data_IF_286483323845
#
_entry.id   IF_286483323845
#
_cell.length_a   1.000
_cell.length_b   1.000
_cell.length_c   1.000
_cell.angle_alpha   90.00
_cell.angle_beta   90.00
_cell.angle_gamma   90.00
#
_symmetry.space_group_name_H-M   'P 1'
#
loop_
_entity.id
_entity.type
_entity.pdbx_description
1 polymer ?
#
# COMPACT_ATOMS: atom_id res chain seq x y z
N UNK A 1 18.86 16.10 14.32
CA UNK A 1 19.80 15.84 13.40
C UNK A 1 20.57 14.51 13.99
N UNK A 2 20.31 13.43 13.84
CA UNK A 2 21.14 12.19 14.55
C UNK A 2 22.13 11.89 13.55
N UNK A 3 23.36 12.25 13.81
CA UNK A 3 24.34 11.60 13.47
C UNK A 3 24.84 10.22 13.47
N UNK A 4 24.76 9.36 12.59
CA UNK A 4 24.96 7.85 12.53
C UNK A 4 26.31 7.90 13.03
N UNK A 5 26.34 6.73 13.92
CA UNK A 5 27.72 7.15 14.83
C UNK A 5 28.68 6.14 13.95
N UNK A 6 29.72 6.86 13.06
CA UNK A 6 30.37 6.02 12.39
C UNK A 6 31.67 6.65 12.26
N UNK A 7 32.96 5.94 12.30
CA UNK A 7 34.04 6.18 12.25
C UNK A 7 34.53 7.30 10.83
N UNK A 8 35.40 8.02 10.66
CA UNK A 8 36.05 8.66 9.77
C UNK A 8 36.85 8.32 8.86
N UNK A 9 36.38 6.87 8.33
CA UNK A 9 37.68 6.35 7.36
C UNK A 9 37.15 6.37 6.15
N UNK A 10 37.84 6.51 4.98
CA UNK A 10 37.81 6.41 3.46
C UNK A 10 36.46 5.39 3.03
N UNK A 11 36.69 4.28 3.64
CA UNK A 11 35.69 3.27 3.44
C UNK A 11 34.72 3.23 3.83
N UNK A 12 34.29 3.77 5.05
CA UNK A 12 33.15 4.07 5.76
C UNK A 12 32.13 5.26 4.71
N UNK A 13 33.10 6.43 3.95
CA UNK A 13 32.57 7.31 3.11
C UNK A 13 32.31 6.63 1.80
N UNK A 14 32.70 5.55 1.21
CA UNK A 14 32.39 5.18 0.28
C UNK A 14 31.52 3.90 0.31
N UNK A 15 31.21 3.35 1.26
CA UNK A 15 29.62 2.61 2.01
C UNK A 15 28.50 3.82 1.77
N UNK A 16 28.87 4.52 2.92
CA UNK A 16 27.71 5.95 3.07
C UNK A 16 27.07 6.00 1.72
N UNK A 17 28.09 7.16 0.89
CA UNK A 17 27.73 7.86 -0.67
C UNK A 17 26.93 6.25 -1.10
N UNK A 18 27.04 4.67 -1.48
CA UNK A 18 26.71 3.73 -2.18
C UNK A 18 24.84 3.72 -1.40
N UNK A 19 24.86 3.78 0.02
CA UNK A 19 24.10 3.32 0.47
C UNK A 19 22.97 4.84 0.17
N UNK A 20 23.60 6.10 0.41
CA UNK A 20 22.70 7.22 0.05
C UNK A 20 21.76 7.45 -1.07
N UNK A 21 22.95 6.74 -2.01
CA UNK A 21 22.43 6.77 -3.89
C UNK A 21 21.07 5.58 -3.63
N UNK A 22 21.39 4.52 -3.08
CA UNK A 22 20.45 3.10 -3.20
C UNK A 22 19.25 3.71 -2.27
N UNK A 23 19.46 4.40 -1.17
CA UNK A 23 18.13 5.06 -0.82
C UNK A 23 17.29 6.01 -1.42
N UNK A 24 18.19 6.58 -2.03
CA UNK A 24 17.35 8.21 -3.50
C UNK A 24 16.52 7.06 -4.44
N UNK A 25 17.46 6.22 -5.29
CA UNK A 25 16.94 5.29 -6.27
C UNK A 25 15.66 4.34 -5.55
N UNK A 26 15.84 4.00 -4.23
CA UNK A 26 14.26 3.45 -3.48
C UNK A 26 13.73 4.37 -3.12
N UNK A 27 13.62 5.65 -3.09
CA UNK A 27 12.72 6.70 -2.37
C UNK A 27 12.24 6.98 -4.25
N UNK A 28 12.66 7.07 -5.32
CA UNK A 28 11.85 7.51 -6.22
C UNK A 28 11.07 6.24 -7.04
N UNK A 29 11.03 4.87 -6.40
CA UNK A 29 10.47 4.00 -7.30
C UNK A 29 9.47 3.26 -6.14
N UNK A 30 9.80 4.06 -4.68
CA UNK A 30 8.63 4.01 -3.72
C UNK A 30 7.45 4.95 -3.82
N UNK A 31 7.72 6.12 -4.34
CA UNK A 31 6.99 7.81 -4.97
C UNK A 31 6.30 7.37 -6.48
N UNK A 32 7.07 6.23 -7.34
CA UNK A 32 6.33 5.89 -8.63
C UNK A 32 5.43 5.03 -7.65
N UNK A 33 5.36 3.79 -7.25
CA UNK A 33 4.55 2.90 -6.88
C UNK A 33 3.61 3.61 -5.89
N UNK A 34 3.76 4.77 -4.97
CA UNK A 34 2.85 5.28 -4.38
C UNK A 34 1.78 6.05 -5.37
N UNK A 35 2.29 6.72 -6.72
CA UNK A 35 1.61 7.54 -7.63
C UNK A 35 -0.01 6.05 -8.12
N UNK A 36 0.66 5.10 -8.83
CA UNK A 36 -0.14 4.64 -9.54
C UNK A 36 -0.75 3.49 -8.59
N UNK A 37 -0.74 3.34 -7.04
CA UNK A 37 -1.58 3.11 -6.13
C UNK A 37 -2.39 3.89 -5.46
N UNK A 38 -2.40 4.97 -5.96
CA UNK A 38 -3.33 5.90 -5.52
C UNK A 38 -4.44 6.30 -6.59
N UNK A 39 -3.59 6.29 -7.89
CA UNK A 39 -4.86 6.34 -9.35
C UNK A 39 -5.17 5.10 -9.18
N UNK A 40 -5.32 3.67 -8.90
CA UNK A 40 -5.42 2.69 -8.94
C UNK A 40 -7.26 2.56 -8.08
N UNK A 41 -6.57 3.05 -7.02
CA UNK A 41 -7.49 3.40 -5.80
C UNK A 41 -8.71 4.23 -5.41
N UNK A 42 -8.14 4.99 -6.27
CA UNK A 42 -9.56 6.44 -6.84
C UNK A 42 -10.73 5.40 -7.82
N UNK A 43 -9.88 4.83 -8.93
CA UNK A 43 -10.54 4.05 -9.83
C UNK A 43 -11.67 3.22 -9.18
N UNK A 44 -11.42 2.26 -8.30
CA UNK A 44 -11.41 1.53 -7.31
C UNK A 44 -12.91 1.86 -6.04
N UNK A 45 -12.79 3.04 -5.78
CA UNK A 45 -13.41 4.10 -4.77
C UNK A 45 -14.51 4.47 -5.96
N UNK A 46 -14.52 5.04 -6.69
CA UNK A 46 -15.69 5.82 -8.11
C UNK A 46 -16.68 4.46 -8.41
N UNK A 47 -15.71 3.26 -8.89
CA UNK A 47 -16.90 2.01 -9.33
C UNK A 47 -17.21 1.53 -7.58
N UNK A 48 -17.08 1.71 -6.72
CA UNK A 48 -17.69 0.98 -5.48
C UNK A 48 -19.01 1.74 -5.56
N UNK A 49 -18.88 3.29 -5.46
CA UNK A 49 -19.54 4.55 -5.46
C UNK A 49 -21.04 4.14 -6.33
N UNK A 50 -20.42 3.83 -7.35
CA UNK A 50 -21.55 3.50 -8.67
C UNK A 50 -22.32 2.21 -8.33
N UNK A 51 -21.21 0.94 -7.49
CA UNK A 51 -22.19 -0.35 -7.45
C UNK A 51 -22.78 -0.27 -5.82
N UNK A 52 -22.14 0.63 -5.34
CA UNK A 52 -23.26 0.98 -4.00
C UNK A 52 -24.91 1.69 -4.21
N UNK A 53 -24.58 2.06 -5.10
CA UNK A 53 -25.97 3.22 -5.69
C UNK A 53 -26.74 2.07 -5.87
N UNK A 54 -26.26 1.28 -7.27
CA UNK A 54 -26.87 0.57 -7.64
C UNK A 54 -27.20 -0.75 -6.74
N UNK A 55 -26.50 -1.34 -5.86
CA UNK A 55 -27.66 -2.31 -4.91
C UNK A 55 -28.43 -1.63 -4.11
N UNK A 56 -28.22 -0.47 -3.58
CA UNK A 56 -29.17 0.83 -2.89
C UNK A 56 -30.60 0.70 -3.56
N UNK A 57 -30.37 0.50 -4.94
CA UNK A 57 -31.90 1.16 -6.19
C UNK A 57 -32.42 -0.24 -5.74
N UNK A 58 -31.79 -1.65 -6.30
CA UNK A 58 -31.98 -2.89 -6.22
C UNK A 58 -32.77 -3.02 -4.90
N UNK A 59 -31.94 -2.78 -3.48
CA UNK A 59 -32.55 -3.58 -2.45
C UNK A 59 -34.14 -2.40 -2.25
N UNK A 60 -33.91 -1.36 -2.85
CA UNK A 60 -35.15 -0.32 -2.48
C UNK A 60 -36.15 -0.98 -3.25
N UNK A 61 -36.37 -1.89 -4.54
CA UNK A 61 -37.59 -2.09 -5.45
C UNK A 61 -37.31 -3.59 -4.72
N UNK A 62 -37.01 -4.10 -4.24
CA UNK A 62 -36.88 -5.75 -3.36
C UNK A 62 -37.60 -5.30 -2.15
N UNK A 63 -37.51 -4.53 -1.46
CA UNK A 63 -37.94 -4.13 -0.11
C UNK A 63 -39.69 -3.25 -0.56
N UNK A 64 -39.64 -3.02 -1.47
CA UNK A 64 -41.00 -2.09 -2.14
C UNK A 64 -42.01 -3.57 -2.72
N UNK A 65 -41.29 -4.67 -3.15
CA UNK A 65 -42.23 -5.81 -3.36
C UNK A 65 -42.47 -6.76 -2.48
N UNK A 66 -41.65 -6.80 -1.69
CA UNK A 66 -42.45 -7.70 -0.42
C UNK A 66 -43.08 -6.63 0.45
N UNK A 67 -42.68 -5.20 0.44
CA UNK A 67 -44.02 -4.48 1.43
C UNK A 67 -45.77 -5.25 0.52
N UNK A 68 -45.63 -4.92 -0.91
CA UNK A 68 -46.87 -5.20 -1.55
C UNK A 68 -47.10 -6.92 -1.18
N UNK A 69 -46.51 -7.62 -0.59
CA UNK A 69 -46.17 -8.86 -0.72
C UNK A 69 -46.75 -9.15 0.67
N UNK A 70 -46.42 -8.60 1.38
CA UNK A 70 -47.36 -8.38 3.11
C UNK A 70 -48.19 -7.75 3.29
N UNK A 71 -48.62 -7.01 2.55
CA UNK A 71 -49.73 -6.30 2.50
C UNK A 71 -51.26 -7.32 2.14
N UNK A 72 -50.49 -8.13 0.55
CA UNK A 72 -51.43 -8.51 0.12
C UNK A 72 -51.98 -10.43 0.47
N UNK A 73 -50.89 -10.52 1.22
CA UNK A 73 -51.14 -12.19 1.64
C UNK A 73 -51.14 -11.77 3.53
N UNK A 74 -50.59 -11.19 4.16
CA UNK A 74 -50.17 -10.90 5.35
C UNK A 74 -48.87 -11.47 5.83
N UNK A 75 -48.31 -10.91 7.25
CA UNK A 75 -47.16 -11.40 7.82
C UNK A 75 -46.80 -12.65 7.77
N UNK A 76 -47.72 -13.42 8.75
CA UNK A 76 -47.91 -14.74 9.13
C UNK A 76 -47.31 -15.57 7.66
N UNK A 77 -48.55 -15.58 6.70
CA UNK A 77 -48.11 -16.26 5.23
C UNK A 77 -46.32 -16.35 4.58
N UNK A 78 -46.35 -14.86 4.60
CA UNK A 78 -44.85 -14.54 3.99
C UNK A 78 -43.63 -15.33 4.95
N UNK A 79 -44.12 -14.64 6.24
CA UNK A 79 -43.08 -15.54 6.90
C UNK A 79 -43.08 -17.33 6.71
N UNK A 80 -44.11 -17.99 6.76
CA UNK A 80 -44.11 -19.79 6.35
C UNK A 80 -43.54 -20.14 5.06
N UNK A 81 -43.70 -18.98 4.33
CA UNK A 81 -43.11 -19.10 2.80
C UNK A 81 -41.38 -18.92 2.71
N UNK A 82 -41.21 -17.95 3.28
CA UNK A 82 -39.63 -17.40 3.70
C UNK A 82 -38.75 -19.22 4.09
N UNK A 83 -39.75 -20.04 5.02
CA UNK A 83 -38.88 -21.12 5.37
C UNK A 83 -38.63 -21.89 4.14
N UNK A 84 -39.25 -22.36 3.48
CA UNK A 84 -39.65 -23.20 2.31
C UNK A 84 -38.58 -22.73 0.88
N UNK A 85 -37.94 -21.21 0.53
CA UNK A 85 -37.20 -20.86 -0.13
C UNK A 85 -35.80 -21.31 0.20
N UNK A 86 -34.95 -22.10 -0.64
CA UNK A 86 -34.09 -22.58 -0.28
C UNK A 86 -32.86 -22.50 -1.98
N UNK A 87 -32.34 -20.89 -1.02
CA UNK A 87 -31.47 -20.49 -2.12
C UNK A 87 -29.82 -20.55 -1.54
N UNK A 88 -29.03 -21.86 -2.21
CA UNK A 88 -28.09 -21.67 -1.63
C UNK A 88 -27.19 -21.28 -2.69
N UNK A 89 -26.10 -19.92 -2.01
CA UNK A 89 -24.91 -19.24 -3.01
C UNK A 89 -23.61 -19.88 -2.81
N UNK A 90 -22.77 -20.80 -4.01
CA UNK A 90 -21.36 -20.72 -3.45
C UNK A 90 -20.92 -19.96 -4.71
N UNK A 91 -19.59 -19.49 -3.30
CA UNK A 91 -18.72 -18.28 -3.47
C UNK A 91 -17.12 -18.92 -3.66
N UNK A 92 -16.94 -18.88 -4.94
CA UNK A 92 -15.82 -19.13 -5.18
C UNK A 92 -14.51 -17.80 -5.20
N UNK A 93 -13.99 -17.80 -4.06
CA UNK A 93 -12.71 -16.92 -4.21
C UNK A 93 -11.50 -16.98 -5.28
N UNK A 94 -11.02 -16.01 -6.03
CA UNK A 94 -10.00 -16.45 -7.00
C UNK A 94 -9.32 -14.87 -6.29
N UNK A 95 -7.73 -14.85 -6.77
CA UNK A 95 -6.88 -14.09 -6.22
C UNK A 95 -6.28 -13.31 -7.60
N UNK A 96 -6.07 -12.09 -7.80
CA UNK A 96 -5.62 -11.31 -8.27
C UNK A 96 -4.16 -10.57 -7.73
N UNK A 97 -3.59 -9.96 -8.43
CA UNK A 97 -2.11 -8.93 -7.90
C UNK A 97 -2.78 -8.08 -8.92
N UNK A 98 -2.45 -6.81 -8.34
CA UNK A 98 -2.17 -5.85 -8.72
C UNK A 98 -0.91 -4.97 -7.77
N UNK A 99 0.14 -4.39 -8.54
CA UNK A 99 1.40 -3.94 -7.86
C UNK A 99 1.56 -4.40 -6.44
N UNK A 100 1.58 -6.15 -6.75
CA UNK A 100 1.94 -6.74 -5.51
C UNK A 100 1.05 -6.38 -4.06
N UNK A 101 -0.12 -6.53 -4.27
CA UNK A 101 -1.41 -6.39 -3.52
C UNK A 101 -2.11 -7.48 -4.40
N UNK A 102 -2.34 -8.47 -3.26
CA UNK A 102 -3.36 -9.51 -3.44
C UNK A 102 -4.78 -8.74 -2.98
N UNK A 103 -5.57 -8.78 -4.44
CA UNK A 103 -7.05 -8.87 -4.56
C UNK A 103 -8.40 -9.61 -4.47
N UNK A 104 -8.62 -10.01 -3.71
CA UNK A 104 -9.83 -11.02 -4.22
C UNK A 104 -10.46 -10.80 -5.56
N UNK A 105 -11.05 -11.38 -5.87
CA UNK A 105 -11.92 -11.96 -7.52
C UNK A 105 -13.13 -12.63 -6.95
N UNK A 106 -13.89 -12.15 -6.56
CA UNK A 106 -15.87 -13.31 -5.93
C UNK A 106 -16.51 -13.62 -7.24
N UNK A 107 -16.27 -15.14 -7.70
CA UNK A 107 -17.24 -15.36 -8.53
C UNK A 107 -18.74 -16.10 -7.46
N UNK A 108 -19.75 -15.88 -7.67
CA UNK A 108 -20.92 -15.92 -6.98
C UNK A 108 -22.00 -16.87 -7.91
N UNK A 109 -22.15 -18.31 -7.60
CA UNK A 109 -22.54 -18.94 -8.34
C UNK A 109 -24.29 -19.16 -7.67
N UNK A 110 -25.50 -19.27 -8.35
CA UNK A 110 -26.56 -19.38 -7.55
C UNK A 110 -27.15 -20.59 -7.97
N UNK A 111 -27.07 -22.21 -6.90
CA UNK A 111 -27.85 -22.94 -6.80
C UNK A 111 -29.90 -22.77 -6.23
N UNK A 112 -30.34 -23.35 -7.19
CA UNK A 112 -32.05 -22.70 -7.27
C UNK A 112 -32.86 -24.12 -7.32
N UNK A 113 -33.18 -24.88 -6.11
CA UNK A 113 -34.43 -25.99 -6.33
C UNK A 113 -35.56 -25.20 -6.58
N UNK A 114 -36.38 -25.11 -8.10
CA UNK A 114 -37.09 -24.67 -8.32
C UNK A 114 -38.24 -26.08 -8.48
N UNK A 115 -39.63 -25.76 -8.06
CA UNK A 115 -40.09 -24.91 -7.49
C UNK A 115 -40.16 -24.80 -6.03
N UNK A 116 -40.17 -23.79 -5.55
CA UNK A 116 -39.76 -23.30 -3.57
C UNK A 116 -41.24 -23.26 -3.39
N UNK A 117 -42.09 -23.33 -3.60
CA UNK A 117 -42.67 -23.69 -3.15
C UNK A 117 -44.40 -24.17 -3.96
N UNK A 118 -45.72 -24.28 -3.45
CA UNK A 118 -46.44 -24.21 -4.56
C UNK A 118 -47.79 -23.68 -4.85
N UNK A 119 -47.95 -22.75 -6.23
CA UNK A 119 -48.55 -21.65 -6.69
C UNK A 119 -50.04 -21.38 -5.94
N UNK A 120 -50.76 -22.16 -5.03
CA UNK A 120 -51.99 -22.30 -4.85
C UNK A 120 -52.17 -21.44 -3.08
N UNK A 121 -52.82 -20.49 -3.33
CA UNK A 121 -52.86 -19.26 -2.32
C UNK A 121 -51.84 -18.41 -2.07
N UNK A 122 -50.82 -18.18 -3.38
CA UNK A 122 -49.56 -17.18 -3.75
C UNK A 122 -50.15 -16.29 -4.37
N UNK A 123 -49.42 -15.31 -3.86
CA UNK A 123 -49.28 -13.84 -4.87
C UNK A 123 -48.24 -13.56 -5.52
N UNK A 124 -48.92 -12.94 -6.76
CA UNK A 124 -47.34 -12.74 -8.14
C UNK A 124 -46.30 -12.12 -7.26
N UNK A 125 -46.45 -11.08 -6.30
CA UNK A 125 -45.61 -10.19 -5.76
C UNK A 125 -44.97 -11.11 -4.74
N UNK A 126 -45.06 -12.35 -4.57
CA UNK A 126 -43.92 -12.96 -4.17
C UNK A 126 -43.00 -13.33 -5.32
N UNK A 127 -43.18 -13.97 -6.32
CA UNK A 127 -42.28 -14.11 -7.25
C UNK A 127 -41.59 -13.32 -7.62
N UNK A 128 -42.07 -11.75 -7.98
CA UNK A 128 -41.34 -10.12 -8.12
C UNK A 128 -40.53 -10.20 -6.76
N UNK A 129 -40.75 -10.63 -5.80
CA UNK A 129 -39.85 -10.11 -4.75
C UNK A 129 -38.49 -11.17 -4.60
N UNK A 130 -38.90 -12.32 -4.72
CA UNK A 130 -37.72 -13.39 -4.95
C UNK A 130 -37.22 -12.74 -6.33
N UNK A 131 -37.34 -12.84 -7.08
CA UNK A 131 -36.78 -12.33 -8.46
C UNK A 131 -35.73 -10.82 -7.86
N UNK A 132 -36.17 -9.75 -7.32
CA UNK A 132 -35.77 -9.04 -6.87
C UNK A 132 -34.22 -8.82 -5.69
N UNK A 133 -34.61 -9.86 -5.02
CA UNK A 133 -33.94 -10.22 -4.03
C UNK A 133 -32.74 -11.28 -4.93
N UNK A 134 -32.99 -12.19 -5.52
CA UNK A 134 -31.44 -12.43 -6.22
C UNK A 134 -30.75 -11.83 -7.40
N UNK A 135 -31.26 -10.62 -7.87
CA UNK A 135 -30.42 -9.63 -8.45
C UNK A 135 -29.67 -8.57 -7.53
N UNK A 136 -30.22 -8.23 -6.16
CA UNK A 136 -29.76 -7.83 -5.16
C UNK A 136 -28.57 -9.01 -4.89
N UNK A 137 -29.06 -9.82 -4.57
CA UNK A 137 -27.59 -11.27 -4.25
C UNK A 137 -26.39 -11.29 -5.15
N UNK A 138 -26.49 -11.17 -6.54
CA UNK A 138 -25.90 -10.80 -7.28
C UNK A 138 -25.08 -9.80 -7.67
N UNK A 139 -25.77 -8.51 -7.16
CA UNK A 139 -24.95 -7.28 -6.84
C UNK A 139 -23.90 -6.91 -5.29
N UNK A 140 -24.12 -7.79 -4.90
CA UNK A 140 -23.68 -7.83 -3.61
C UNK A 140 -22.65 -8.94 -3.27
N UNK A 141 -22.09 -9.50 -4.20
CA UNK A 141 -21.24 -10.49 -4.05
C UNK A 141 -19.69 -9.53 -5.10
N UNK A 142 -20.27 -9.14 -5.85
CA UNK A 142 -19.58 -8.12 -6.86
C UNK A 142 -19.00 -6.55 -5.54
N UNK A 143 -19.78 -6.11 -5.31
CA UNK A 143 -19.86 -4.61 -4.08
C UNK A 143 -18.75 -5.47 -3.29
N UNK A 144 -18.76 -6.35 -2.46
CA UNK A 144 -18.06 -7.08 -1.31
C UNK A 144 -16.86 -7.20 -1.99
N UNK A 145 -16.68 -7.67 -3.17
CA UNK A 145 -15.48 -7.95 -4.00
C UNK A 145 -14.59 -6.28 -4.24
N UNK A 146 -15.29 -5.47 -4.42
CA UNK A 146 -14.54 -4.05 -5.14
C UNK A 146 -14.46 -3.14 -3.22
N UNK A 147 -14.94 -3.81 -1.89
CA UNK A 147 -14.80 -2.95 -0.56
C UNK A 147 -13.98 -3.75 -0.44
N UNK A 148 -13.64 -4.92 -0.54
CA UNK A 148 -12.77 -5.59 0.17
C UNK A 148 -11.21 -5.14 -0.68
N UNK A 149 -11.53 -5.18 -2.21
CA UNK A 149 -10.01 -4.22 -2.71
C UNK A 149 -9.76 -3.11 -2.57
N UNK A 150 -10.67 -2.41 -1.95
CA UNK A 150 -10.64 -1.19 -1.65
C UNK A 150 -9.57 -0.73 -0.50
N UNK A 151 -10.70 -1.71 0.73
CA UNK A 151 -9.62 -1.63 1.88
C UNK A 151 -8.04 -2.37 1.91
N UNK A 152 -7.74 -3.47 0.97
CA UNK A 152 -6.68 -3.70 0.93
C UNK A 152 -5.45 -2.46 0.06
N UNK A 153 -5.50 -2.05 -0.81
CA UNK A 153 -5.03 -1.02 -1.39
C UNK A 153 -4.87 -0.15 -0.54
N UNK A 154 -6.05 0.92 -0.14
CA UNK A 154 -5.87 1.53 1.31
C UNK A 154 -5.09 1.87 1.91
N UNK A 155 -4.41 0.45 2.51
CA UNK A 155 -3.94 -0.22 3.66
C UNK A 155 -2.34 0.01 2.99
N UNK A 156 -2.52 -0.60 1.87
CA UNK A 156 -0.75 -0.26 0.90
C UNK A 156 -0.75 0.32 0.54
N UNK A 157 -1.59 1.67 0.33
CA UNK A 157 -1.15 3.22 0.23
C UNK A 157 -0.61 4.03 1.50
N UNK A 158 -1.11 3.54 2.28
CA UNK A 158 -0.99 4.36 3.76
C UNK A 158 0.96 3.51 4.17
N UNK A 159 0.56 2.22 3.91
CA UNK A 159 2.30 1.87 4.36
C UNK A 159 3.07 2.40 3.59
N UNK A 160 2.98 2.27 1.94
CA UNK A 160 3.65 3.04 1.22
C UNK A 160 4.39 4.24 1.17
N UNK A 161 3.33 5.35 1.65
CA UNK A 161 3.56 6.43 1.99
C UNK A 161 4.01 6.93 3.61
N UNK A 162 4.78 6.05 4.29
CA UNK A 162 4.76 5.90 5.42
C UNK A 162 6.75 6.08 5.18
N UNK A 163 6.77 4.67 4.08
CA UNK A 163 8.06 4.31 3.64
C UNK A 163 8.81 5.49 2.96
N UNK A 164 8.05 5.86 1.95
CA UNK A 164 8.49 7.13 0.99
C UNK A 164 8.56 8.47 2.16
N UNK A 165 7.59 8.89 2.91
CA UNK A 165 8.25 9.53 4.58
C UNK A 165 9.33 9.89 5.15
N UNK A 166 9.44 8.62 5.48
CA UNK A 166 10.53 8.05 6.11
C UNK A 166 11.97 8.32 5.00
N UNK A 167 12.17 7.74 4.57
CA UNK A 167 13.14 7.56 3.67
C UNK A 167 13.51 9.39 2.91
N UNK A 168 12.17 10.25 2.37
CA UNK A 168 12.49 11.40 2.55
C UNK A 168 13.18 12.71 3.52
N UNK A 169 12.27 12.54 4.81
CA UNK A 169 12.20 13.30 5.56
C UNK A 169 13.81 12.92 6.77
N UNK A 170 14.02 11.67 6.83
CA UNK A 170 14.80 11.00 7.60
C UNK A 170 16.15 10.26 7.36
N UNK A 171 16.02 9.18 6.79
CA UNK A 171 16.92 8.16 6.01
C UNK A 171 17.65 9.58 5.02
N UNK A 172 17.39 9.76 4.11
CA UNK A 172 18.43 10.61 3.14
C UNK A 172 18.79 11.62 3.77
N UNK A 173 18.30 13.10 4.49
CA UNK A 173 18.72 13.70 5.19
C UNK A 173 20.29 13.87 6.08
N UNK A 174 19.70 12.32 7.25
CA UNK A 174 20.42 11.85 7.76
C UNK A 174 21.59 11.29 7.51
N UNK A 175 21.61 10.59 6.13
CA UNK A 175 23.37 10.30 5.32
C UNK A 175 23.73 10.75 4.48
N UNK A 176 22.90 12.45 4.27
CA UNK A 176 23.57 13.42 3.17
C UNK A 176 24.56 13.76 4.08
N UNK A 177 23.89 13.94 5.47
CA UNK A 177 24.51 14.90 6.97
C UNK A 177 25.93 14.23 6.84
N UNK A 178 25.65 12.92 7.31
CA UNK A 178 26.86 11.96 7.53
C UNK A 178 27.52 11.83 6.90
N UNK A 179 27.61 11.90 5.45
CA UNK A 179 28.52 11.61 4.38
C UNK A 179 29.60 13.03 4.50
N UNK A 180 28.53 14.67 4.20
CA UNK A 180 29.26 15.39 4.75
C UNK A 180 30.33 15.70 5.85
N UNK A 181 29.95 15.11 6.64
CA UNK A 181 30.45 15.03 8.13
C UNK A 181 31.84 14.53 7.90
N UNK A 182 31.52 13.14 7.74
CA UNK A 182 33.11 12.08 7.43
C UNK A 182 34.03 12.52 6.55
N UNK A 183 33.44 13.68 5.28
CA UNK A 183 33.88 13.94 4.26
C UNK A 183 34.93 15.57 4.91
N UNK A 184 34.33 15.78 5.53
CA UNK A 184 34.64 17.05 6.29
C UNK A 184 35.92 16.96 6.81
N UNK A 185 35.92 15.79 8.02
CA UNK A 185 36.98 15.39 8.81
C UNK A 185 37.86 14.37 7.50
N UNK A 186 37.48 14.10 7.19
CA UNK A 186 38.89 13.30 5.88
C UNK A 186 39.99 14.36 5.25
N UNK A 187 39.33 15.61 5.03
CA UNK A 187 39.52 16.26 4.52
C UNK A 187 40.90 17.73 5.48
N UNK A 188 39.95 17.48 6.81
CA UNK A 188 40.69 18.23 8.05
C UNK A 188 41.84 17.45 8.33
N UNK A 189 42.16 16.02 8.26
CA UNK A 189 42.93 15.18 8.88
C UNK A 189 44.15 14.97 7.62
N UNK A 190 43.84 15.18 6.03
CA UNK A 190 44.22 15.46 4.90
C UNK A 190 45.34 16.84 5.36
N UNK A 191 44.46 17.38 5.92
CA UNK A 191 45.57 19.03 5.98
C UNK A 191 46.40 18.75 7.19
N UNK A 192 46.28 18.28 8.12
CA UNK A 192 47.24 17.96 9.36
C UNK A 192 48.08 17.05 8.17
N UNK A 193 48.07 16.55 8.19
CA UNK A 193 48.79 15.16 7.66
C UNK A 193 49.67 16.36 6.86
N UNK A 194 49.53 17.10 5.56
CA UNK A 194 50.47 17.59 5.09
C UNK A 194 51.45 18.70 5.71
N UNK A 195 50.19 19.39 6.91
CA UNK A 195 51.35 20.59 7.88
C UNK A 195 52.58 19.38 8.15
N UNK A 196 51.82 18.43 8.75
CA UNK A 196 52.82 17.58 9.34
C UNK A 196 54.34 17.36 8.62
N UNK A 197 53.88 16.60 7.54
CA UNK A 197 55.07 16.55 6.32
C UNK A 197 55.96 17.75 6.03
N UNK A 198 55.35 18.32 5.85
CA UNK A 198 55.70 20.33 6.17
C UNK A 198 57.01 20.22 6.88
N UNK A 199 56.85 19.83 8.31
CA UNK A 199 57.30 20.62 9.24
C UNK A 199 58.35 19.29 9.24
N UNK A 200 58.48 18.12 8.99
CA UNK A 200 59.34 17.57 8.99
C UNK A 200 60.22 17.22 7.61
N UNK A 201 59.52 17.96 6.99
CA UNK A 201 60.93 18.12 5.18
C UNK A 201 61.86 19.15 5.99
N UNK A 202 60.89 20.36 6.84
CA UNK A 202 61.83 21.31 6.91
C UNK A 202 63.16 20.94 8.08
N UNK A 203 62.67 20.43 8.96
CA UNK A 203 63.46 19.74 10.29
C UNK A 203 64.64 18.74 9.25
N UNK A 204 64.54 18.05 8.62
CA UNK A 204 65.46 17.68 7.69
C UNK A 204 66.26 18.18 6.50
N UNK A 205 65.99 19.31 6.44
CA UNK A 205 66.63 19.80 5.63
C UNK A 205 67.06 21.09 6.98
N UNK A 206 67.31 21.56 7.87
CA UNK A 206 67.72 22.02 8.92
C UNK A 206 68.85 20.98 9.55
N UNK A 207 68.75 19.95 9.18
CA UNK A 207 69.43 18.32 9.83
C UNK A 207 70.68 18.50 8.92
N UNK A 208 70.29 18.65 7.71
CA UNK A 208 71.15 18.50 6.69
C UNK A 208 72.38 19.55 6.64
N UNK A 209 72.38 20.53 6.49
CA UNK A 209 72.65 21.88 6.62
C UNK A 209 73.53 21.83 7.86
N UNK A 210 73.13 21.31 9.23
CA UNK A 210 74.41 21.39 10.39
C UNK A 210 74.98 20.67 9.81
N UNK A 211 74.87 19.38 9.59
CA UNK A 211 75.80 18.09 9.16
C UNK A 211 76.44 18.56 7.99
N UNK A 212 76.26 19.28 6.94
CA UNK A 212 77.48 19.51 6.02
C UNK A 212 78.49 20.58 6.33
N UNK A 213 77.63 21.63 7.37
CA UNK A 213 78.67 22.71 8.00
C UNK A 213 79.32 22.17 9.07
N UNK A 214 79.47 21.08 9.47
CA UNK A 214 80.34 20.55 10.74
C UNK A 214 81.79 19.63 10.45
N UNK A 215 81.96 19.31 8.69
CA UNK A 215 82.75 19.26 7.94
C UNK A 215 84.33 19.81 7.85
N UNK A 216 84.05 21.17 8.30
CA UNK A 216 85.00 22.10 7.26
C UNK A 216 85.57 22.86 8.67
N UNK A 217 86.34 22.42 9.64
CA UNK A 217 87.16 22.65 10.55
C UNK A 217 88.19 21.74 10.32
#
# INVERSE_FOLDING_TARGET
MTQLNYAPTKTNLLKLRSDLKFAQQGYELLDQKRNILIIELLALVDQTVDFQSRVDNALAKAYRALEETVFDMGKLKVQYLTGAVNITTDITVRSRRVMGVVLPVIETEFKEHSPHYSPMGTSFWIDSSLHFFKEVLKLLGKLSELKISVLRLANEVKKTIRKVNALEKIAIPDLKDTVHYIQSKLEESERDMFVLMKLVKGNLEKKRRRSQGGSSE
#
